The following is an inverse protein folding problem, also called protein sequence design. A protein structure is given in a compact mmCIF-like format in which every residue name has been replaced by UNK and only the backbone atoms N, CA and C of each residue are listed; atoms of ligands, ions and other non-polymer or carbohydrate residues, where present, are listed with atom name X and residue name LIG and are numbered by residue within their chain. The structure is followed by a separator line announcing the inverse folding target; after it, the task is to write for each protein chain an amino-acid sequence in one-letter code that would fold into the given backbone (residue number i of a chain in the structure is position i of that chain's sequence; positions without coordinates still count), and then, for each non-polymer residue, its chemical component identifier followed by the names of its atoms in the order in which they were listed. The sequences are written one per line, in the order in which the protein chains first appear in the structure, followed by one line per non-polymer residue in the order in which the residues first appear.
data_IF_080301861817
#
_entry.id   IF_080301861817
#
_cell.length_a   1.000
_cell.length_b   1.000
_cell.length_c   1.000
_cell.angle_alpha   90.00
_cell.angle_beta   90.00
_cell.angle_gamma   90.00
#
_symmetry.space_group_name_H-M   'P 1'
#
loop_
_entity.id
_entity.type
_entity.pdbx_description
1 polymer ?
#
# COMPACT_ATOMS: atom_id res chain seq x y z
N UNK A 1 -20.84 17.08 -0.60
CA UNK A 1 -19.66 16.75 -1.38
C UNK A 1 -19.73 15.80 -2.20
N UNK A 2 -19.39 15.43 -2.77
CA UNK A 2 -19.08 14.11 -3.23
C UNK A 2 -18.27 13.05 -2.87
N UNK A 3 -19.00 11.94 -2.87
CA UNK A 3 -18.04 10.61 -2.31
C UNK A 3 -16.76 10.65 -2.98
N UNK A 4 -15.55 10.19 -2.11
CA UNK A 4 -14.14 10.06 -2.49
C UNK A 4 -14.29 8.31 -2.98
N UNK A 5 -13.79 8.55 -3.90
CA UNK A 5 -13.04 7.22 -4.39
C UNK A 5 -11.99 6.58 -4.31
N UNK A 6 -11.83 5.55 -3.57
CA UNK A 6 -10.62 4.88 -3.12
C UNK A 6 -9.99 3.55 -3.56
N UNK A 7 -8.61 3.28 -4.08
CA UNK A 7 -8.69 1.99 -4.77
C UNK A 7 -7.38 0.91 -3.87
N UNK A 8 -7.65 -0.09 -3.11
CA UNK A 8 -6.79 -0.62 -1.90
C UNK A 8 -6.30 -1.51 -2.72
N UNK A 9 -4.93 -2.09 -3.27
CA UNK A 9 -3.92 -2.93 -4.19
C UNK A 9 -4.02 -4.37 -2.85
N UNK A 10 -3.89 -5.61 -2.86
CA UNK A 10 -4.01 -6.96 -2.25
C UNK A 10 -5.17 -6.64 -0.86
N UNK A 11 -6.65 -6.34 -1.25
CA UNK A 11 -7.25 -6.26 -0.56
C UNK A 11 -8.47 -7.24 0.05
N UNK A 12 -7.80 -8.38 -0.40
CA UNK A 12 -8.74 -9.68 -0.39
C UNK A 12 -8.86 -10.18 0.97
N UNK A 13 -7.43 -9.55 1.81
CA UNK A 13 -7.48 -9.99 3.11
C UNK A 13 -6.74 -9.23 4.09
N UNK A 14 -6.32 -9.61 5.37
CA UNK A 14 -5.33 -8.50 6.39
C UNK A 14 -5.55 -7.54 6.40
N UNK A 15 -3.86 -7.06 6.31
CA UNK A 15 -4.55 -5.32 6.19
C UNK A 15 -5.01 -4.69 5.04
N UNK A 16 -4.92 -4.60 4.04
CA UNK A 16 -5.44 -4.51 2.94
C UNK A 16 -7.14 -4.55 3.04
N UNK A 17 -7.45 -5.66 3.65
CA UNK A 17 -9.58 -6.14 3.22
C UNK A 17 -9.51 -4.64 4.98
N UNK A 18 -8.83 -4.80 6.22
CA UNK A 18 -9.34 -3.76 6.96
C UNK A 18 -9.18 -2.30 7.02
N UNK A 19 -8.13 -1.69 5.85
CA UNK A 19 -8.04 -0.58 5.61
C UNK A 19 -8.70 -0.42 4.43
N UNK A 20 -9.74 -1.10 3.45
CA UNK A 20 -11.02 -0.86 3.30
C UNK A 20 -11.96 -0.84 3.71
N UNK A 21 -12.20 -1.48 5.16
CA UNK A 21 -12.78 -1.39 5.30
C UNK A 21 -13.28 -0.26 6.71
N UNK A 22 -12.00 0.00 6.78
CA UNK A 22 -12.16 1.65 7.50
C UNK A 22 -12.48 2.70 6.31
N UNK A 23 -11.65 2.97 5.33
CA UNK A 23 -11.84 3.88 4.34
C UNK A 23 -13.59 3.88 4.45
N UNK A 24 -14.17 2.72 3.87
CA UNK A 24 -15.48 2.41 3.99
C UNK A 24 -16.29 3.17 5.21
N UNK A 25 -16.11 3.28 6.21
CA UNK A 25 -17.06 3.41 7.19
C UNK A 25 -17.13 4.81 7.37
N UNK A 26 -15.41 5.55 7.30
CA UNK A 26 -15.51 7.40 6.81
C UNK A 26 -16.08 7.77 5.69
N UNK A 27 -17.08 7.10 4.74
CA UNK A 27 -17.94 7.20 3.44
C UNK A 27 -17.31 7.87 2.62
N UNK A 28 -16.31 6.85 2.08
CA UNK A 28 -14.96 6.37 0.75
C UNK A 28 -15.45 5.39 0.15
N UNK A 29 -16.15 5.28 -0.82
CA UNK A 29 -16.61 4.54 -2.12
C UNK A 29 -15.17 3.53 -2.39
N UNK A 30 -14.98 2.07 -2.10
CA UNK A 30 -13.53 1.56 -1.58
C UNK A 30 -13.55 0.72 -2.79
N UNK A 31 -12.50 0.44 -3.78
CA UNK A 31 -12.35 -0.45 -5.04
C UNK A 31 -11.89 -1.06 -4.07
N UNK A 32 -12.07 -2.13 -3.96
CA UNK A 32 -11.65 -3.41 -2.99
C UNK A 32 -10.18 -4.13 -4.45
N UNK A 33 -9.54 -4.69 -4.20
CA UNK A 33 -8.81 -4.67 -5.71
C UNK A 33 -7.74 -5.90 -5.12
N UNK A 34 -7.60 -7.36 -5.98
CA UNK A 34 -7.38 -8.28 -5.74
C UNK A 34 -7.67 -9.05 -7.30
N UNK A 35 -5.85 -10.27 -7.28
CA UNK A 35 -5.84 -10.79 -8.24
C UNK A 35 -6.93 -11.77 -8.79
N UNK A 36 -7.15 -12.21 -7.73
CA UNK A 36 -8.50 -13.36 -7.72
C UNK A 36 -10.20 -12.27 -7.78
N UNK A 37 -10.65 -12.44 -8.76
CA UNK A 37 -11.77 -11.67 -8.85
C UNK A 37 -13.04 -12.45 -8.50
N UNK A 38 -13.04 -13.41 -8.01
CA UNK A 38 -14.04 -14.24 -7.38
C UNK A 38 -13.69 -13.95 -5.58
N UNK A 39 -12.57 -14.32 -4.91
CA UNK A 39 -11.91 -13.60 -3.84
C UNK A 39 -12.25 -12.01 -3.56
N UNK A 40 -12.21 -11.30 -4.17
CA UNK A 40 -12.33 -9.99 -4.04
C UNK A 40 -13.98 -9.36 -4.18
N UNK A 41 -14.33 -10.47 -5.06
CA UNK A 41 -16.08 -10.37 -4.87
C UNK A 41 -16.48 -10.99 -3.89
N UNK A 42 -16.26 -11.48 -3.31
CA UNK A 42 -16.23 -12.31 -2.10
C UNK A 42 -16.34 -11.76 -0.80
N UNK A 43 -15.17 -11.29 -0.68
CA UNK A 43 -14.86 -9.89 0.20
C UNK A 43 -15.58 -8.51 0.34
N UNK A 44 -15.81 -8.53 -1.17
CA UNK A 44 -16.99 -7.10 -1.38
C UNK A 44 -18.07 -7.46 -0.48
N UNK A 45 -18.69 -8.30 -1.05
CA UNK A 45 -19.89 -8.60 -0.73
C UNK A 45 -20.01 -8.45 1.04
N UNK A 46 -19.24 -9.18 1.38
CA UNK A 46 -19.64 -9.41 2.77
C UNK A 46 -19.41 -8.06 3.45
N UNK A 47 -18.77 -7.06 3.16
CA UNK A 47 -18.77 -6.17 3.71
C UNK A 47 -19.79 -5.11 2.84
N UNK A 48 -20.35 -5.07 2.06
CA UNK A 48 -21.48 -4.62 1.30
C UNK A 48 -22.40 -4.73 2.66
N UNK A 49 -22.33 -6.42 2.73
CA UNK A 49 -23.66 -6.93 3.43
C UNK A 49 -23.84 -6.50 5.23
N UNK A 50 -22.52 -5.45 5.63
CA UNK A 50 -22.30 -4.95 6.62
C UNK A 50 -22.62 -3.19 6.18
N UNK A 51 -23.03 -3.00 5.56
CA UNK A 51 -23.99 -1.56 4.46
C UNK A 51 -22.69 -0.56 4.30
N UNK A 52 -21.26 -1.28 4.01
CA UNK A 52 -20.34 -0.37 3.03
C UNK A 52 -20.34 0.11 2.36
N UNK A 53 -19.65 1.23 1.74
CA UNK A 53 -19.62 1.42 0.44
C UNK A 53 -18.43 1.03 -0.82
N UNK A 54 -18.41 -0.92 -0.99
CA UNK A 54 -17.31 -1.25 -1.38
C UNK A 54 -17.62 -1.77 -3.09
N UNK A 55 -16.85 -1.94 -3.81
CA UNK A 55 -16.71 -2.28 -4.75
C UNK A 55 -15.76 -3.33 -5.20
N UNK A 56 -15.98 -4.68 -5.92
CA UNK A 56 -14.95 -5.82 -5.76
C UNK A 56 -13.92 -4.69 -7.62
N UNK A 57 -12.96 -5.13 -7.74
CA UNK A 57 -11.91 -4.55 -9.25
C UNK A 57 -11.21 -6.53 -9.16
N UNK A 58 -10.93 -6.62 -9.98
CA UNK A 58 -9.75 -7.64 -10.83
C UNK A 58 -8.47 -6.89 -11.07
N UNK A 59 -7.47 -6.48 -9.98
CA UNK A 59 -6.02 -6.45 -10.55
C UNK A 59 -4.79 -6.94 -10.19
N UNK A 60 -4.51 -8.10 -10.81
CA UNK A 60 -3.18 -8.10 -10.54
C UNK A 60 -2.05 -7.61 -10.38
N UNK A 61 -1.47 -6.84 -9.35
CA UNK A 61 -0.25 -5.57 -9.94
C UNK A 61 0.91 -6.30 -10.64
N UNK A 62 1.07 -7.74 -10.70
CA UNK A 62 1.83 -8.27 -11.68
C UNK A 62 1.81 -8.32 -13.32
N UNK A 63 1.06 -7.96 -13.20
CA UNK A 63 0.07 -8.17 -14.90
C UNK A 63 -0.50 -6.55 -15.06
N UNK A 64 0.91 -6.22 -16.47
CA UNK A 64 0.40 -5.10 -16.85
C UNK A 64 -0.75 -4.81 -17.62
N UNK A 65 -1.42 -6.07 -18.47
CA UNK A 65 -2.99 -5.86 -19.06
C UNK A 65 -3.77 -5.89 -17.86
N UNK A 66 -3.89 -6.44 -16.81
CA UNK A 66 -4.54 -6.11 -15.14
C UNK A 66 -4.86 -4.64 -15.32
N UNK A 67 -3.44 -4.61 -15.01
CA UNK A 67 -3.68 -3.03 -14.51
C UNK A 67 -4.13 -1.76 -15.07
N UNK A 68 -3.72 -1.95 -16.59
CA UNK A 68 -4.50 -1.41 -17.80
C UNK A 68 -6.14 -1.40 -17.59
N UNK A 69 -6.22 -2.32 -17.84
CA UNK A 69 -8.04 -3.05 -17.84
C UNK A 69 -8.64 -2.14 -16.47
N UNK A 70 -7.78 -2.26 -15.12
CA UNK A 70 -8.61 -1.95 -14.04
C UNK A 70 -8.57 -0.36 -14.20
N UNK A 71 -7.62 -0.12 -14.41
CA UNK A 71 -7.45 1.76 -14.43
C UNK A 71 -8.93 2.59 -15.46
N UNK A 72 -8.61 1.63 -16.49
CA UNK A 72 -9.88 1.94 -17.87
C UNK A 72 -11.55 1.72 -17.31
N UNK A 73 -11.53 0.41 -16.46
CA UNK A 73 -12.94 0.45 -15.51
C UNK A 73 -12.78 1.66 -14.99
N UNK A 74 -12.25 1.84 -13.73
CA UNK A 74 -12.16 2.73 -13.12
C UNK A 74 -12.73 4.50 -13.90
N UNK A 75 -11.76 4.79 -14.63
CA UNK A 75 -11.69 6.04 -15.25
C UNK A 75 -13.79 5.79 -16.22
N UNK A 76 -13.69 4.51 -16.56
CA UNK A 76 -15.40 4.98 -17.37
C UNK A 76 -16.19 4.72 -15.89
N UNK A 77 -16.11 4.27 -14.71
CA UNK A 77 -17.61 4.06 -13.96
C UNK A 77 -17.11 5.78 -12.71
N UNK A 78 -15.93 5.87 -12.45
CA UNK A 78 -16.23 6.91 -11.79
C UNK A 78 -15.87 8.26 -12.33
N UNK A 79 -14.90 8.39 -13.59
CA UNK A 79 -13.91 9.17 -14.06
C UNK A 79 -12.81 10.34 -13.59
N UNK A 80 -12.20 9.57 -12.24
CA UNK A 80 -11.55 10.02 -10.96
C UNK A 80 -11.04 8.94 -10.32
N UNK A 81 -9.91 9.42 -9.86
CA UNK A 81 -9.92 8.33 -8.47
C UNK A 81 -9.35 9.64 -7.27
N UNK A 82 -9.78 9.18 -5.96
CA UNK A 82 -9.09 10.69 -4.80
C UNK A 82 -8.02 9.69 -4.20
N UNK A 83 -8.17 8.06 -3.96
CA UNK A 83 -7.11 7.55 -3.19
C UNK A 83 -6.58 6.58 -3.45
N UNK A 84 -5.27 6.58 -3.78
CA UNK A 84 -4.64 5.05 -4.11
C UNK A 84 -3.75 4.53 -2.81
N UNK A 85 -3.79 3.41 -2.53
CA UNK A 85 -3.24 2.69 -1.49
C UNK A 85 -2.36 1.32 -2.01
N UNK A 86 -1.22 1.36 -2.47
CA UNK A 86 -0.21 0.49 -2.68
C UNK A 86 -0.08 -0.49 -1.65
N UNK A 87 -0.96 -1.12 -1.09
CA UNK A 87 -0.85 -2.26 -0.07
C UNK A 87 -0.51 -3.63 -0.57
N UNK A 88 -0.57 -4.52 -1.83
CA UNK A 88 -0.12 -5.45 -2.43
C UNK A 88 1.36 -5.60 -2.14
N UNK A 89 1.79 -6.82 -1.69
CA UNK A 89 3.40 -7.22 -1.02
C UNK A 89 3.41 -8.44 -0.75
N UNK A 90 4.80 -8.88 -1.22
CA UNK A 90 4.88 -10.42 -0.18
C UNK A 90 6.22 -10.01 0.00
N UNK A 91 7.00 -11.23 1.16
CA UNK A 91 8.06 -11.10 1.77
C UNK A 91 8.34 -12.90 1.55
N UNK A 92 9.85 -13.04 0.60
CA UNK A 92 10.19 -14.28 -0.05
C UNK A 92 11.39 -14.96 0.59
N UNK A 93 11.92 -14.14 1.38
CA UNK A 93 12.85 -14.15 2.12
C UNK A 93 13.05 -15.51 2.73
N UNK A 94 14.31 -16.46 2.82
CA UNK A 94 14.42 -17.20 3.74
C UNK A 94 14.78 -17.03 5.01
N UNK A 95 14.30 -17.27 6.13
CA UNK A 95 14.78 -16.46 7.28
C UNK A 95 15.61 -17.84 7.83
N UNK A 96 15.81 -18.96 7.44
CA UNK A 96 17.34 -19.52 7.89
C UNK A 96 18.45 -19.46 7.37
N UNK A 97 18.21 -18.69 5.81
CA UNK A 97 19.38 -18.39 5.09
C UNK A 97 20.54 -16.94 5.70
N UNK A 98 21.56 -16.54 5.32
CA UNK A 98 22.17 -15.37 5.21
C UNK A 98 21.92 -14.87 4.35
N UNK A 99 22.25 -13.37 4.23
CA UNK A 99 21.76 -12.60 3.23
C UNK A 99 22.36 -12.23 2.25
N UNK A 100 23.39 -13.14 1.78
CA UNK A 100 24.56 -13.38 0.68
C UNK A 100 23.83 -15.14 -0.03
N UNK A 101 22.95 -15.29 0.71
CA UNK A 101 22.95 -17.03 0.65
C UNK A 101 21.28 -17.08 0.03
N UNK A 102 20.59 -15.63 -0.45
CA UNK A 102 18.90 -15.36 -0.33
C UNK A 102 19.27 -15.22 -1.87
N UNK A 103 18.39 -16.71 -2.78
CA UNK A 103 18.04 -16.68 -4.08
C UNK A 103 17.98 -15.72 -4.92
N UNK A 104 18.38 -15.48 -5.77
CA UNK A 104 17.92 -14.44 -6.82
C UNK A 104 16.81 -14.16 -7.64
N UNK A 105 15.89 -15.63 -7.57
CA UNK A 105 14.79 -15.51 -7.93
C UNK A 105 13.56 -15.15 -6.47
N UNK A 106 14.11 -15.36 -5.01
CA UNK A 106 13.08 -14.59 -3.60
C UNK A 106 13.40 -12.85 -4.40
N UNK A 107 14.50 -12.44 -4.64
CA UNK A 107 15.00 -10.93 -4.40
C UNK A 107 14.04 -10.43 -6.24
N UNK A 108 14.24 -11.18 -6.90
CA UNK A 108 13.47 -10.58 -8.37
C UNK A 108 12.19 -10.62 -8.07
N UNK A 109 11.36 -11.63 -7.58
CA UNK A 109 10.11 -11.84 -7.51
C UNK A 109 9.22 -10.82 -5.91
N UNK A 110 10.31 -10.51 -5.36
CA UNK A 110 9.66 -9.97 -4.29
C UNK A 110 9.59 -8.33 -4.79
N UNK A 111 11.22 -7.73 -5.45
CA UNK A 111 10.89 -6.32 -6.43
C UNK A 111 9.75 -6.27 -7.59
N UNK A 112 9.79 -7.53 -7.81
CA UNK A 112 8.40 -7.40 -8.95
C UNK A 112 7.38 -6.97 -8.28
N UNK A 113 6.74 -7.53 -7.51
CA UNK A 113 5.84 -7.30 -6.92
C UNK A 113 5.84 -6.16 -5.89
N UNK A 114 7.08 -6.22 -4.77
CA UNK A 114 6.78 -4.82 -3.77
C UNK A 114 7.71 -3.43 -4.59
N UNK A 115 8.19 -3.19 -5.34
CA UNK A 115 9.04 -2.40 -5.88
C UNK A 115 8.33 -2.09 -7.52
N UNK A 116 8.52 -2.88 -8.79
CA UNK A 116 8.00 -2.49 -9.87
C UNK A 116 6.54 -2.45 -10.21
N UNK A 117 5.52 -3.01 -9.09
CA UNK A 117 4.34 -3.27 -9.46
C UNK A 117 3.43 -1.87 -8.60
N UNK A 118 4.57 -1.36 -7.47
CA UNK A 118 3.91 -0.08 -6.83
C UNK A 118 4.25 1.04 -8.06
N UNK A 119 5.06 0.90 -8.46
CA UNK A 119 5.30 1.91 -9.55
C UNK A 119 4.51 1.62 -10.84
N UNK A 120 4.43 0.76 -11.85
CA UNK A 120 3.51 0.54 -12.91
C UNK A 120 1.81 0.96 -12.33
N UNK A 121 1.67 0.48 -11.37
CA UNK A 121 0.25 1.18 -10.56
C UNK A 121 -0.32 2.10 -10.71
N UNK A 122 0.84 2.72 -9.94
CA UNK A 122 0.81 4.42 -9.42
C UNK A 122 0.62 5.27 -10.81
N UNK A 123 1.52 4.71 -12.13
CA UNK A 123 1.83 5.63 -13.53
C UNK A 123 0.20 5.41 -13.71
N UNK A 124 -0.48 3.75 -13.75
CA UNK A 124 -1.78 4.01 -14.52
C UNK A 124 -2.22 4.61 -13.86
N UNK A 125 -2.76 4.48 -12.79
CA UNK A 125 -3.64 5.60 -12.07
C UNK A 125 -3.69 7.38 -11.46
N UNK A 126 -2.48 7.63 -11.78
CA UNK A 126 -1.83 8.75 -11.37
C UNK A 126 -3.05 9.97 -12.56
N UNK A 127 -3.22 9.70 -13.97
CA UNK A 127 -3.96 10.49 -14.68
C UNK A 127 -5.58 10.79 -13.94
N UNK A 128 -5.91 9.69 -13.42
CA UNK A 128 -7.21 9.94 -12.33
C UNK A 128 -6.85 10.49 -11.01
N UNK A 129 -5.67 10.31 -10.70
CA UNK A 129 -5.52 10.96 -9.36
C UNK A 129 -5.31 12.53 -9.94
N UNK A 130 -4.79 13.08 -10.58
CA UNK A 130 -4.98 14.18 -11.26
C UNK A 130 -5.88 15.01 -11.58
N UNK A 131 -7.12 14.06 -11.34
CA UNK A 131 -8.71 14.62 -11.66
C UNK A 131 -9.60 15.01 -10.47
N UNK A 132 -8.74 14.65 -9.44
CA UNK A 132 -9.09 14.69 -8.21
C UNK A 132 -8.99 15.99 -7.65
N UNK A 133 -9.63 17.11 -6.40
CA UNK A 133 -9.12 17.72 -6.05
C UNK A 133 -8.03 18.03 -4.56
N UNK A 134 -8.05 16.47 -4.29
CA UNK A 134 -7.45 16.43 -3.06
C UNK A 134 -6.68 14.81 -3.55
N UNK A 135 -5.63 14.51 -4.35
CA UNK A 135 -5.70 13.20 -4.65
C UNK A 135 -4.15 12.66 -3.36
N UNK A 136 -4.37 11.02 -2.90
CA UNK A 136 -3.84 10.68 -2.06
C UNK A 136 -2.86 9.33 -2.70
N UNK A 137 -1.74 9.31 -2.17
CA UNK A 137 -1.37 8.07 -2.48
C UNK A 137 -0.61 7.54 -1.17
N UNK A 138 -0.77 6.28 -0.46
CA UNK A 138 -0.77 6.28 0.49
C UNK A 138 0.16 4.44 0.02
N UNK A 139 1.81 4.49 0.63
CA UNK A 139 2.88 3.65 -0.11
C UNK A 139 2.72 2.73 1.17
N UNK A 140 2.55 1.30 1.21
CA UNK A 140 2.70 0.66 2.94
C UNK A 140 4.30 -0.39 2.33
N UNK A 141 4.62 0.57 3.01
CA UNK A 141 6.47 0.42 3.05
C UNK A 141 6.37 -0.81 4.43
N UNK A 142 7.50 -0.31 5.09
CA UNK A 142 7.69 -1.43 6.71
C UNK A 142 8.84 -0.44 7.23
N UNK A 143 8.61 -0.73 8.97
CA UNK A 143 10.05 -0.50 9.17
C UNK A 143 11.35 -0.97 8.51
N UNK A 144 11.42 -2.29 8.46
CA UNK A 144 12.55 -2.65 7.85
C UNK A 144 12.54 -2.01 6.16
N UNK A 145 12.04 -1.46 5.75
CA UNK A 145 13.44 -0.60 4.73
C UNK A 145 13.74 0.58 5.14
N UNK A 146 13.91 1.05 6.41
CA UNK A 146 14.68 1.92 7.14
C UNK A 146 16.16 1.33 7.12
N UNK A 147 17.00 1.79 6.43
CA UNK A 147 18.60 1.56 6.27
C UNK A 147 18.96 2.37 7.33
N UNK A 148 18.50 3.37 7.99
CA UNK A 148 19.33 4.28 9.24
C UNK A 148 19.00 3.53 10.38
N UNK A 149 18.04 2.71 10.76
CA UNK A 149 17.28 1.67 11.72
C UNK A 149 18.26 0.59 11.43
N UNK A 150 18.63 -0.26 9.98
CA UNK A 150 19.17 -1.54 10.19
C UNK A 150 20.35 -1.23 10.11
N UNK A 151 20.91 0.18 10.36
CA UNK A 151 22.68 0.84 10.56
C UNK A 151 22.95 0.71 12.02
N UNK A 152 21.80 0.92 12.98
CA UNK A 152 22.05 1.09 14.58
C UNK A 152 22.05 0.25 15.12
N UNK A 153 23.15 -0.31 15.55
CA UNK A 153 23.29 -1.43 16.55
C UNK A 153 22.32 -1.67 17.38
N UNK A 154 21.65 -1.01 18.00
CA UNK A 154 20.88 -0.70 19.09
C UNK A 154 18.96 -0.42 19.00
N UNK A 155 18.92 -0.40 17.35
CA UNK A 155 17.88 -0.86 17.12
C UNK A 155 17.42 -2.00 17.22
N UNK A 156 15.43 -1.81 17.24
CA UNK A 156 15.13 -3.07 17.20
C UNK A 156 14.88 -3.97 16.55
N UNK A 157 15.23 -3.21 14.89
CA UNK A 157 15.90 -4.11 13.83
C UNK A 157 17.22 -4.68 13.45
N UNK A 158 17.71 -4.14 14.17
CA UNK A 158 19.79 -4.75 14.23
C UNK A 158 19.67 -5.67 13.53
N UNK A 159 19.38 -6.67 14.12
CA UNK A 159 19.61 -8.02 13.99
C UNK A 159 18.83 -9.03 13.11
N UNK A 160 17.79 -8.25 12.70
CA UNK A 160 16.44 -9.00 12.35
C UNK A 160 16.90 -8.35 10.41
N UNK A 161 17.05 -9.61 9.41
CA UNK A 161 17.79 -9.59 8.27
C UNK A 161 16.68 -10.10 7.11
N UNK A 162 15.63 -9.85 6.62
CA UNK A 162 15.24 -10.40 5.26
C UNK A 162 15.60 -9.46 3.73
N UNK A 163 16.42 -9.41 3.92
CA UNK A 163 17.82 -8.82 2.73
C UNK A 163 16.85 -8.39 1.34
N UNK A 164 15.81 -9.15 0.48
CA UNK A 164 15.43 -8.98 -0.39
C UNK A 164 14.42 -7.82 0.01
N UNK A 165 13.22 -8.34 0.86
CA UNK A 165 12.21 -7.48 1.50
C UNK A 165 12.42 -6.19 1.81
N UNK A 166 13.48 -5.99 2.96
CA UNK A 166 14.39 -4.74 3.77
C UNK A 166 14.80 -3.91 2.05
N UNK A 167 15.53 -4.28 1.42
CA UNK A 167 16.20 -3.72 0.16
C UNK A 167 14.57 -3.44 -0.86
N UNK A 168 13.35 -3.67 -0.80
CA UNK A 168 12.56 -3.15 -1.78
C UNK A 168 11.67 -2.75 -0.73
N UNK A 169 11.31 -2.70 0.19
CA UNK A 169 11.00 -1.31 1.23
C UNK A 169 11.34 -0.30 1.12
N UNK A 170 13.15 -0.46 1.20
CA UNK A 170 13.33 1.49 0.76
C UNK A 170 13.76 1.65 -0.53
N UNK A 171 13.38 1.05 -1.50
CA UNK A 171 13.35 1.38 -2.77
C UNK A 171 11.61 2.19 -2.74
N UNK A 172 10.54 1.27 -2.14
CA UNK A 172 9.53 2.15 -2.05
C UNK A 172 9.23 3.06 -1.32
N UNK A 173 10.27 3.39 -0.13
CA UNK A 173 10.49 4.74 0.47
C UNK A 173 11.10 5.81 -0.35
N UNK A 174 11.92 5.73 -1.37
CA UNK A 174 12.97 6.08 -2.08
C UNK A 174 11.79 6.71 -3.32
N UNK A 175 11.11 6.13 -3.44
CA UNK A 175 10.13 6.01 -4.70
C UNK A 175 9.28 7.07 -3.96
N UNK A 176 8.44 6.79 -3.04
CA UNK A 176 7.79 8.01 -2.10
C UNK A 176 8.44 9.33 -2.22
N UNK A 177 9.60 9.15 -1.83
CA UNK A 177 9.96 10.55 -1.68
C UNK A 177 10.00 11.58 -3.37
N UNK A 178 10.76 10.87 -4.10
CA UNK A 178 10.54 11.03 -5.68
C UNK A 178 9.55 11.45 -6.60
N UNK A 179 8.46 10.75 -5.88
CA UNK A 179 7.08 11.06 -6.61
C UNK A 179 6.34 12.26 -5.59
N UNK A 180 6.70 12.19 -4.38
CA UNK A 180 6.22 13.65 -3.35
C UNK A 180 6.82 14.52 -4.14
N UNK A 181 8.33 14.57 -4.41
CA UNK A 181 8.82 15.56 -5.53
C UNK A 181 8.15 16.25 -6.56
N UNK A 182 7.86 15.37 -7.25
CA UNK A 182 7.48 15.87 -8.62
C UNK A 182 6.08 16.41 -8.70
N UNK A 183 5.04 15.31 -7.77
CA UNK A 183 3.85 15.87 -7.45
C UNK A 183 3.84 17.41 -6.67
N UNK A 184 5.03 17.85 -6.39
CA UNK A 184 4.94 19.12 -5.16
C UNK A 184 4.03 20.13 -5.03
N UNK A 185 3.68 20.53 -6.31
CA UNK A 185 3.22 21.63 -7.10
C UNK A 185 1.67 21.25 -7.41
N UNK A 186 1.32 20.42 -6.90
CA UNK A 186 -0.08 19.81 -7.54
C UNK A 186 -1.03 19.44 -6.06
N UNK A 187 -2.50 19.38 -5.79
CA UNK A 187 -3.03 18.70 -4.47
C UNK A 187 -2.53 17.44 -3.97
N UNK A 188 -2.06 16.74 -4.72
CA UNK A 188 -1.92 15.23 -4.40
C UNK A 188 -0.81 14.96 -3.05
N UNK A 189 -1.04 14.45 -2.31
CA UNK A 189 -0.01 14.11 -1.10
C UNK A 189 0.49 12.55 -1.33
N UNK A 190 1.54 12.22 -0.77
CA UNK A 190 2.07 10.85 -1.51
C UNK A 190 2.98 10.99 -0.17
N UNK A 191 2.94 9.97 0.20
CA UNK A 191 3.24 8.79 1.81
C UNK A 191 3.94 7.39 1.91
N UNK A 192 4.88 6.90 2.48
CA UNK A 192 5.36 5.75 2.97
C UNK A 192 4.24 5.57 4.60
N UNK A 193 4.18 4.20 4.61
CA UNK A 193 3.90 4.24 6.02
C UNK A 193 4.08 2.79 6.81
N UNK A 194 4.56 2.66 7.87
CA UNK A 194 4.97 1.07 8.40
C UNK A 194 3.21 1.08 9.46
N UNK A 195 2.72 -0.70 8.97
CA UNK A 195 2.07 -0.66 9.62
C UNK A 195 1.73 -1.27 10.88
N UNK A 196 2.99 -1.52 11.06
CA UNK A 196 3.53 -2.29 12.75
C UNK A 196 3.46 -3.38 12.24
N UNK A 197 4.18 -4.54 13.24
CA UNK A 197 4.18 -5.99 13.24
C UNK A 197 3.01 -6.64 13.77
N UNK A 198 2.38 -6.33 12.39
CA UNK A 198 0.63 -6.79 12.34
C UNK A 198 0.39 -8.82 12.40
N UNK A 199 0.02 -9.29 12.96
CA UNK A 199 -0.52 -10.47 12.87
C UNK A 199 -1.43 -10.85 11.67
N UNK A 200 -0.81 -11.31 10.49
CA UNK A 200 -1.24 -11.62 9.32
C UNK A 200 -0.70 -12.81 8.64
N UNK A 201 -1.46 -13.23 7.27
CA UNK A 201 -0.64 -15.05 6.82
C UNK A 201 1.24 -14.36 6.62
N UNK A 202 1.48 -12.97 6.65
CA UNK A 202 2.59 -12.64 6.15
C UNK A 202 3.55 -13.04 7.88
N UNK A 203 2.89 -12.81 8.47
CA UNK A 203 3.54 -12.54 9.92
C UNK A 203 2.97 -13.19 10.68
N UNK A 204 2.88 -14.66 11.39
CA UNK A 204 2.19 -15.10 12.38
C UNK A 204 2.38 -14.90 14.01
N UNK A 205 3.43 -14.14 14.09
CA UNK A 205 3.75 -13.67 15.59
C UNK A 205 3.95 -11.79 15.41
N UNK A 206 3.01 -11.51 14.91
CA UNK A 206 2.55 -9.88 14.77
C UNK A 206 2.04 -9.49 16.10
N UNK A 207 2.45 -8.29 16.77
CA UNK A 207 2.15 -8.41 18.02
C UNK A 207 0.94 -7.63 17.91
N UNK A 208 0.39 -6.62 16.47
CA UNK A 208 -0.56 -5.82 16.47
C UNK A 208 -1.58 -6.79 15.68
N UNK A 209 -2.99 -6.48 16.01
CA UNK A 209 -4.34 -6.66 15.05
C UNK A 209 -3.97 -6.06 14.04
N UNK A 210 -4.96 -6.58 13.12
CA UNK A 210 -4.92 -6.15 11.80
C UNK A 210 -5.56 -4.73 12.10
N UNK A 211 -6.87 -4.30 12.48
CA UNK A 211 -7.47 -3.57 12.74
C UNK A 211 -6.10 -2.16 13.19
N UNK A 212 -6.01 -2.23 13.95
CA UNK A 212 -4.34 -1.49 14.09
C UNK A 212 -3.37 -0.87 12.81
N UNK A 213 -2.83 -2.26 12.40
CA UNK A 213 -2.14 -2.25 11.59
C UNK A 213 -3.05 -0.95 9.97
N UNK A 214 -4.17 -1.18 9.82
CA UNK A 214 -4.89 -0.39 8.90
C UNK A 214 -4.58 1.07 9.33
N UNK A 215 -4.70 1.75 10.45
CA UNK A 215 -4.77 3.39 10.88
C UNK A 215 -3.95 4.01 10.41
N UNK A 216 -2.21 3.72 10.20
CA UNK A 216 -1.69 4.43 9.32
C UNK A 216 -2.10 4.53 7.85
N UNK A 217 -2.09 3.73 7.67
CA UNK A 217 -2.92 3.67 5.80
C UNK A 217 -3.82 4.94 5.85
N UNK A 218 -5.45 4.46 6.82
CA UNK A 218 -6.36 5.73 6.81
C UNK A 218 -6.20 7.04 7.08
N UNK A 219 -5.30 6.62 8.11
CA UNK A 219 -5.07 8.30 8.23
C UNK A 219 -4.78 9.32 7.19
N UNK A 220 -3.38 8.37 6.81
CA UNK A 220 -2.76 9.12 5.29
C UNK A 220 -3.34 9.17 3.92
N UNK A 221 -4.49 8.37 4.18
CA UNK A 221 -5.33 8.56 3.01
C UNK A 221 -6.36 9.51 3.01
N UNK A 222 -6.74 10.37 4.43
CA UNK A 222 -7.59 10.94 5.00
C UNK A 222 -7.27 12.22 4.87
N UNK A 223 -5.95 12.62 5.09
CA UNK A 223 -5.11 13.66 5.75
C UNK A 223 -6.23 15.20 4.72
N UNK A 224 -6.10 16.24 5.40
CA UNK A 224 -6.30 17.54 4.86
C UNK A 224 -5.33 18.15 4.06
N UNK A 225 -5.57 18.90 3.15
CA UNK A 225 -4.89 19.76 2.21
C UNK A 225 -3.22 20.04 3.22
N UNK A 226 -3.30 20.30 4.26
CA UNK A 226 -1.82 20.81 4.78
C UNK A 226 -1.50 19.65 5.65
N UNK A 227 -1.93 18.42 4.98
CA UNK A 227 -1.27 17.57 5.25
C UNK A 227 0.21 16.86 4.91
N UNK A 228 0.59 15.92 5.28
CA UNK A 228 2.13 15.85 5.10
C UNK A 228 2.36 15.22 3.49
N UNK A 229 3.49 15.75 3.21
CA UNK A 229 3.81 14.57 2.00
C UNK A 229 5.66 14.44 1.44
N UNK A 230 5.48 13.53 1.08
CA UNK A 230 6.98 12.66 0.81
C UNK A 230 7.54 12.13 2.74
N UNK A 231 6.31 11.66 3.23
CA UNK A 231 6.86 11.34 4.73
C UNK A 231 6.75 9.96 4.79
N UNK A 232 7.41 9.27 5.73
CA UNK A 232 7.43 7.81 6.46
C UNK A 232 6.90 7.71 7.57
N UNK A 233 6.05 7.58 7.92
CA UNK A 233 5.04 7.07 8.92
C UNK A 233 4.42 5.65 9.74
N UNK A 234 4.59 6.07 11.14
CA UNK A 234 3.79 5.03 11.69
C UNK A 234 2.86 5.41 13.01
N UNK A 235 1.32 5.21 12.75
CA UNK A 235 0.76 6.13 13.62
C UNK A 235 0.91 7.29 14.02
N UNK A 236 0.90 8.25 13.09
CA UNK A 236 1.34 9.83 13.23
C UNK A 236 2.70 10.25 13.73
N UNK A 237 3.47 9.33 14.19
CA UNK A 237 5.05 9.45 14.44
C UNK A 237 5.92 9.29 12.83
N UNK A 238 6.61 10.24 12.90
CA UNK A 238 7.81 9.90 11.63
C UNK A 238 8.78 8.79 11.83
N UNK A 239 9.17 8.14 11.26
CA UNK A 239 10.27 6.98 10.95
C UNK A 239 11.39 7.61 10.15
N UNK A 240 12.26 7.19 10.51
CA UNK A 240 13.66 7.58 10.04
C UNK A 240 13.49 6.59 8.26
N UNK A 241 13.85 7.33 7.49
CA UNK A 241 14.31 6.36 6.42
C UNK A 241 15.35 5.03 6.33
#
# INVERSE_FOLDING_TARGET
MTQKIALVTGATRGIGLETVRQLAQNNVHVLLAGRDRAKATEAALKLQSEGLPVSAIALDVNDAGSIAAAAKDVEAKHGHLDILINNAGVLLDDTAKKSSEQSLDAWRQTFDTNVFAVVEVTQAFLPLLRKSDAGRIVNVSSILGSITLHSDPNSGIYNFKVPAYDASKSAVNAWTVHLAHELRDTAIKVNAIHPGSVKTDMNSHGELEVADGAKSSVELALIGADGPTGSFSHLGQTLPW
#
